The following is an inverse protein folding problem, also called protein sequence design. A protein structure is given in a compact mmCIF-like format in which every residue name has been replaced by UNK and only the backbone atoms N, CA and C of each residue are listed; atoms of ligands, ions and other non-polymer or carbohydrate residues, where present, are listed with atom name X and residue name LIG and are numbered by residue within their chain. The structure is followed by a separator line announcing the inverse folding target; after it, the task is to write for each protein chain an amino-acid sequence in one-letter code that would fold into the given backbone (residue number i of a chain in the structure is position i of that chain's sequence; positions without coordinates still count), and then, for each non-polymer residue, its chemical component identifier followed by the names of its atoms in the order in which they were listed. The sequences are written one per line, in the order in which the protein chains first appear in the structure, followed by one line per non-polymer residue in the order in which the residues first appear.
data_IF_266108559514
#
_entry.id   IF_266108559514
#
_cell.length_a   1.000
_cell.length_b   1.000
_cell.length_c   1.000
_cell.angle_alpha   90.00
_cell.angle_beta   90.00
_cell.angle_gamma   90.00
#
_symmetry.space_group_name_H-M   'P 1'
#
loop_
_entity.id
_entity.type
_entity.pdbx_description
1 polymer ?
#
# COMPACT_ATOMS: atom_id res chain seq x y z
N UNK A 1 7.51 6.33 7.90
CA UNK A 1 6.59 5.76 8.77
C UNK A 1 5.79 6.74 9.82
N UNK A 2 6.49 7.80 10.11
CA UNK A 2 5.82 9.19 11.06
C UNK A 2 4.55 9.82 10.09
N UNK A 3 5.03 9.81 8.96
CA UNK A 3 3.78 10.42 7.67
C UNK A 3 2.75 9.32 7.80
N UNK A 4 2.95 7.95 7.77
CA UNK A 4 2.00 6.71 7.49
C UNK A 4 1.21 6.38 8.71
N UNK A 5 1.69 6.77 9.54
CA UNK A 5 0.89 6.58 10.56
C UNK A 5 0.12 7.66 11.26
N UNK A 6 0.81 8.87 11.16
CA UNK A 6 0.24 10.74 11.42
C UNK A 6 -1.13 10.55 11.12
N UNK A 7 -1.05 10.11 9.05
CA UNK A 7 -1.84 10.24 8.33
C UNK A 7 -3.30 9.33 8.65
N UNK A 8 -2.71 7.36 9.66
CA UNK A 8 -3.62 6.75 9.10
C UNK A 8 -4.67 7.53 10.59
N UNK A 9 -4.28 8.09 11.94
CA UNK A 9 -4.87 8.49 13.12
C UNK A 9 -5.29 9.51 12.70
N UNK A 10 -5.23 10.36 11.71
CA UNK A 10 -5.93 11.49 11.47
C UNK A 10 -7.41 11.59 10.13
N UNK A 11 -7.48 10.13 9.78
CA UNK A 11 -8.52 9.42 8.90
C UNK A 11 -9.57 9.33 9.97
N UNK A 12 -11.03 8.99 9.52
CA UNK A 12 -12.11 8.48 10.18
C UNK A 12 -12.13 7.08 9.63
N UNK A 13 -12.91 6.44 9.57
CA UNK A 13 -13.31 5.30 9.04
C UNK A 13 -13.91 5.74 7.99
N UNK A 14 -13.77 4.99 6.73
CA UNK A 14 -14.30 4.95 5.90
C UNK A 14 -13.12 5.89 4.54
N UNK A 15 -12.61 6.66 5.02
CA UNK A 15 -12.03 7.87 4.52
C UNK A 15 -10.68 6.74 3.26
N UNK A 16 -10.11 7.33 2.70
CA UNK A 16 -9.61 6.69 1.28
C UNK A 16 -8.18 7.30 1.04
N UNK A 17 -7.10 6.58 0.55
CA UNK A 17 -5.51 7.21 0.64
C UNK A 17 -5.37 6.60 -0.84
N UNK A 18 -4.71 7.67 -1.61
CA UNK A 18 -3.93 7.08 -2.92
C UNK A 18 -2.38 7.57 -2.53
N UNK A 19 -1.05 6.64 -3.22
CA UNK A 19 -0.39 7.59 -3.02
C UNK A 19 0.73 7.26 -4.40
N UNK A 20 2.04 8.13 -4.22
CA UNK A 20 2.74 7.27 -5.55
C UNK A 20 3.56 5.98 -5.11
N UNK A 21 4.76 5.23 -6.03
CA UNK A 21 5.34 4.24 -5.73
C UNK A 21 6.16 3.98 -4.29
N UNK A 22 6.02 4.59 -3.52
CA UNK A 22 6.67 4.53 -1.81
C UNK A 22 5.72 4.06 -1.16
N UNK A 23 5.07 2.94 -1.59
CA UNK A 23 3.99 2.45 -0.61
C UNK A 23 3.34 1.69 0.41
N UNK A 24 4.85 1.18 0.66
CA UNK A 24 4.62 -0.23 1.62
C UNK A 24 4.40 0.15 3.02
N UNK A 25 4.85 1.54 3.99
CA UNK A 25 4.37 1.75 4.98
C UNK A 25 3.08 2.30 4.97
N UNK A 26 2.76 2.66 4.00
CA UNK A 26 1.31 3.25 4.10
C UNK A 26 0.05 1.96 3.77
N UNK A 27 0.42 1.20 2.92
CA UNK A 27 -0.22 -0.68 2.91
C UNK A 27 -0.10 -0.54 4.01
N UNK A 28 0.97 -1.00 4.90
CA UNK A 28 0.70 -2.03 6.23
C UNK A 28 -0.08 -1.33 7.38
N UNK A 29 0.19 -0.11 6.90
CA UNK A 29 -1.36 1.04 8.02
C UNK A 29 -2.69 0.87 7.68
N UNK A 30 -2.84 0.59 6.50
CA UNK A 30 -3.94 0.23 5.74
C UNK A 30 -4.33 -1.16 5.57
N UNK A 31 -3.56 -2.08 6.27
CA UNK A 31 -4.05 -3.29 7.25
C UNK A 31 -3.08 -4.48 5.98
N UNK A 32 -2.37 -3.91 5.46
CA UNK A 32 -1.92 -5.04 4.33
C UNK A 32 -0.70 -5.56 5.32
N UNK A 33 -0.53 -6.96 5.57
CA UNK A 33 0.76 -7.23 6.36
C UNK A 33 1.88 -7.26 6.02
N UNK A 34 3.05 -7.20 6.87
CA UNK A 34 4.16 -7.30 5.98
C UNK A 34 5.01 -8.34 5.73
N UNK A 35 4.22 -9.36 6.15
CA UNK A 35 4.61 -10.50 5.51
C UNK A 35 3.86 -10.96 3.78
N UNK A 36 2.86 -10.02 3.83
CA UNK A 36 2.15 -9.93 2.28
C UNK A 36 2.33 -9.02 1.35
N UNK A 37 3.08 -7.77 2.23
CA UNK A 37 4.09 -7.07 1.27
C UNK A 37 5.63 -7.32 0.87
N UNK A 38 6.06 -8.02 1.62
CA UNK A 38 7.47 -8.99 1.35
C UNK A 38 7.31 -10.24 0.46
N UNK A 39 5.94 -10.52 0.51
CA UNK A 39 5.61 -11.52 -0.36
C UNK A 39 5.32 -11.10 -2.24
N UNK A 40 4.81 -9.94 -1.90
CA UNK A 40 4.82 -9.45 -3.18
C UNK A 40 5.98 -9.17 -3.92
N UNK A 41 6.53 -8.38 -3.11
CA UNK A 41 8.16 -7.81 -3.31
C UNK A 41 9.08 -9.17 -3.82
N UNK A 42 8.94 -10.31 -3.31
CA UNK A 42 9.47 -11.56 -4.18
C UNK A 42 8.96 -12.21 -5.17
N UNK A 43 7.53 -11.52 -6.07
CA UNK A 43 6.58 -12.08 -6.64
C UNK A 43 5.51 -13.57 -6.44
N UNK A 44 5.85 -13.99 -5.18
CA UNK A 44 5.21 -14.92 -4.39
C UNK A 44 3.49 -14.90 -4.52
N UNK A 45 2.48 -16.07 -4.80
CA UNK A 45 1.67 -15.91 -4.81
C UNK A 45 0.61 -15.26 -3.70
N UNK A 46 1.66 -15.35 -2.67
CA UNK A 46 0.84 -14.70 -0.81
C UNK A 46 1.51 -13.70 -1.06
N UNK A 47 1.53 -13.29 -2.07
CA UNK A 47 1.78 -11.37 -2.44
C UNK A 47 0.34 -10.60 -2.16
N UNK A 48 0.08 -9.33 -1.72
CA UNK A 48 -1.06 -8.60 -1.63
C UNK A 48 -1.69 -8.38 -3.03
N UNK A 49 -0.95 -8.83 -4.30
CA UNK A 49 -1.37 -8.72 -5.81
C UNK A 49 -1.28 -10.04 -5.98
N UNK A 50 -0.78 -11.21 -5.56
CA UNK A 50 -1.07 -12.34 -6.05
C UNK A 50 0.42 -12.75 -6.95
N UNK A 51 1.65 -11.45 -6.40
CA UNK A 51 2.85 -11.12 -7.01
C UNK A 51 3.12 -10.69 -8.10
N UNK A 52 1.56 -10.00 -9.14
CA UNK A 52 1.40 -9.52 -10.10
C UNK A 52 1.92 -8.03 -10.36
N UNK A 53 1.86 -7.11 -9.19
CA UNK A 53 1.91 -5.85 -8.91
C UNK A 53 3.31 -5.40 -8.54
N UNK A 54 4.21 -6.51 -7.54
CA UNK A 54 5.42 -6.27 -7.21
C UNK A 54 5.49 -5.03 -5.82
N UNK A 55 6.58 -4.03 -6.76
CA UNK A 55 6.71 -2.72 -4.91
C UNK A 55 5.91 -1.56 -5.48
N UNK A 56 5.87 -1.54 -6.97
CA UNK A 56 4.72 -0.27 -6.29
C UNK A 56 3.25 -0.21 -6.33
N UNK A 57 2.62 -1.55 -6.96
CA UNK A 57 1.48 -1.60 -6.72
C UNK A 57 0.84 -2.65 -5.95
N UNK A 58 0.49 -1.57 -5.15
CA UNK A 58 -0.16 -2.84 -3.78
C UNK A 58 -1.56 -1.91 -3.58
N UNK A 59 -2.38 -2.90 -2.75
CA UNK A 59 -3.97 -2.10 -2.72
C UNK A 59 -4.40 -2.89 -1.89
N UNK A 60 -5.36 -2.12 -0.71
CA UNK A 60 -6.35 -2.51 0.25
C UNK A 60 -7.45 -1.67 0.52
N UNK A 61 -8.80 -1.89 1.33
CA UNK A 61 -9.68 -1.65 1.16
C UNK A 61 -8.96 0.07 2.15
N UNK A 62 -9.93 0.93 1.53
CA UNK A 62 -9.67 2.66 2.06
C UNK A 62 -7.61 2.95 1.23
N UNK A 63 -7.44 2.07 0.80
CA UNK A 63 -6.11 2.25 -0.11
C UNK A 63 -5.92 2.09 -1.46
N UNK A 64 -6.29 3.02 -2.15
CA UNK A 64 -6.04 2.98 -3.89
C UNK A 64 -4.42 2.66 -4.54
N UNK A 65 -3.62 2.15 -3.46
CA UNK A 65 -2.38 1.67 -4.04
C UNK A 65 -1.40 3.08 -3.98
N UNK A 66 -0.27 2.28 -4.78
CA UNK A 66 0.76 2.97 -5.60
C UNK A 66 0.61 3.25 -6.37
N UNK A 67 1.05 4.10 -7.33
CA UNK A 67 1.11 4.34 -8.87
C UNK A 67 2.54 4.82 -9.05
N UNK A 68 2.74 4.27 -10.30
CA UNK A 68 4.23 4.23 -11.06
C UNK A 68 4.49 5.25 -12.01
N UNK A 69 3.52 6.16 -12.08
CA UNK A 69 3.23 7.32 -13.47
C UNK A 69 3.54 8.16 -11.92
N UNK A 70 4.74 9.19 -12.66
CA UNK A 70 4.96 10.11 -11.57
C UNK A 70 3.42 11.24 -11.68
N UNK A 71 2.48 11.73 -11.02
CA UNK A 71 1.15 12.26 -10.74
C UNK A 71 0.28 12.03 -11.95
N UNK A 72 0.27 10.99 -11.45
CA UNK A 72 -1.09 9.78 -11.97
C UNK A 72 -1.64 9.46 -10.95
N UNK A 73 -1.28 9.51 -9.63
CA UNK A 73 -1.83 9.12 -8.90
C UNK A 73 -3.37 10.06 -8.24
#
# INVERSE_FOLDING_TARGET
EAVAVGLKMALDDGDSVITAYRCHGIACVFGVSARSVLAELMGRKTGVAGGKGGSMHMYSKGFYGGDGIVGGQ
#
